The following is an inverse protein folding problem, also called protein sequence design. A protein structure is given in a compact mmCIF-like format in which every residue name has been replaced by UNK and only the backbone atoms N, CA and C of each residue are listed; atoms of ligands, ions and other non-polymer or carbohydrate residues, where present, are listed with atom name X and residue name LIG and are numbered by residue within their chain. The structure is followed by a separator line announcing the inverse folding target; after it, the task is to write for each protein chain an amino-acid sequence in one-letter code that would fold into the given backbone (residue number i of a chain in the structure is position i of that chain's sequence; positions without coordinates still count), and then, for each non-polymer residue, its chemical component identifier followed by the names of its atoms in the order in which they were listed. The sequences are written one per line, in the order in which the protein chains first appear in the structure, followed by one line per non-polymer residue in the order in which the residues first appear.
data_IF_749563916469
#
_entry.id   IF_749563916469
#
_cell.length_a   1.000
_cell.length_b   1.000
_cell.length_c   1.000
_cell.angle_alpha   90.00
_cell.angle_beta   90.00
_cell.angle_gamma   90.00
#
_symmetry.space_group_name_H-M   'P 1'
#
loop_
_entity.id
_entity.type
_entity.pdbx_description
1 polymer ?
#
# COMPACT_ATOMS: atom_id res chain seq x y z
N UNK A 1 -0.51 -17.55 -25.91
CA UNK A 1 0.65 -16.74 -26.71
C UNK A 1 1.11 -16.67 -25.15
N UNK A 2 0.53 -16.09 -23.82
CA UNK A 2 1.84 -16.41 -22.84
C UNK A 2 1.83 -17.63 -22.01
N UNK A 3 1.12 -18.39 -22.18
CA UNK A 3 1.09 -19.81 -21.29
C UNK A 3 2.09 -20.14 -19.99
N UNK A 4 3.14 -20.27 -21.18
CA UNK A 4 4.61 -20.41 -20.93
C UNK A 4 5.01 -19.52 -20.25
N UNK A 5 4.89 -18.57 -20.17
CA UNK A 5 5.43 -17.59 -19.25
C UNK A 5 5.13 -17.69 -17.64
N UNK A 6 6.50 -17.76 -16.57
CA UNK A 6 5.99 -17.68 -15.57
C UNK A 6 5.84 -16.10 -14.39
N UNK A 7 6.37 -15.59 -15.20
CA UNK A 7 6.77 -14.13 -14.48
C UNK A 7 5.16 -12.95 -15.32
N UNK A 8 4.30 -13.69 -14.99
CA UNK A 8 2.85 -13.11 -15.83
C UNK A 8 2.06 -12.90 -14.30
N UNK A 9 1.38 -11.47 -14.24
CA UNK A 9 0.36 -10.96 -13.39
C UNK A 9 -0.72 -10.87 -14.72
N UNK A 10 -1.94 -11.20 -14.81
CA UNK A 10 -3.12 -10.45 -15.41
C UNK A 10 -4.16 -9.62 -14.58
N UNK A 11 -4.01 -8.63 -14.91
CA UNK A 11 -4.76 -7.60 -14.73
C UNK A 11 -5.65 -6.91 -15.90
N UNK A 12 -7.09 -7.50 -15.31
CA UNK A 12 -7.67 -7.24 -15.81
C UNK A 12 -8.72 -5.42 -15.48
N UNK A 13 -9.26 -5.13 -15.88
CA UNK A 13 -9.98 -3.84 -16.28
C UNK A 13 -8.89 -2.75 -17.04
N UNK A 14 -9.05 -1.66 -16.15
CA UNK A 14 -7.82 -0.24 -16.63
C UNK A 14 -8.58 0.84 -16.44
N UNK A 15 -8.78 1.69 -15.49
CA UNK A 15 -9.34 2.93 -15.12
C UNK A 15 -10.66 2.68 -15.34
N UNK A 16 -11.47 1.81 -14.84
CA UNK A 16 -12.57 2.06 -14.71
C UNK A 16 -13.71 1.19 -13.72
N UNK A 17 -14.56 1.71 -13.33
CA UNK A 17 -15.69 1.15 -12.63
C UNK A 17 -16.32 0.08 -13.14
N UNK A 18 -16.06 -1.81 -12.56
CA UNK A 18 -16.52 -2.59 -14.00
C UNK A 18 -18.16 -2.55 -13.66
N UNK A 19 -19.19 -1.61 -13.29
CA UNK A 19 -20.61 -1.69 -13.01
C UNK A 19 -20.78 -0.59 -14.08
N UNK A 20 -19.93 0.29 -14.60
CA UNK A 20 -19.99 1.72 -15.16
C UNK A 20 -20.85 1.58 -16.69
N UNK A 21 -22.03 2.01 -16.49
CA UNK A 21 -22.52 2.41 -18.25
C UNK A 21 -23.56 0.84 -18.96
N UNK A 22 -23.05 -0.57 -18.10
CA UNK A 22 -23.25 -1.66 -18.77
C UNK A 22 -23.37 -3.05 -17.22
N UNK A 23 -23.45 -4.18 -18.61
CA UNK A 23 -22.99 -4.97 -17.72
C UNK A 23 -21.71 -5.66 -18.16
N UNK A 24 -20.67 -5.11 -17.79
CA UNK A 24 -19.36 -5.05 -18.28
C UNK A 24 -19.10 -6.15 -16.80
N UNK A 25 -19.12 -6.53 -16.19
CA UNK A 25 -19.08 -7.76 -15.36
C UNK A 25 -19.04 -9.09 -15.43
N UNK A 26 -19.69 -9.24 -16.64
CA UNK A 26 -20.13 -10.44 -17.11
C UNK A 26 -19.22 -10.05 -18.27
N UNK A 27 -18.58 -9.64 -18.64
CA UNK A 27 -17.39 -9.69 -19.87
C UNK A 27 -15.87 -9.60 -18.81
N UNK A 28 -15.94 -9.16 -17.81
CA UNK A 28 -14.71 -9.26 -17.35
C UNK A 28 -14.48 -10.90 -16.31
N UNK A 29 -15.66 -11.29 -16.30
CA UNK A 29 -15.77 -12.58 -16.21
C UNK A 29 -15.30 -13.59 -16.93
N UNK A 30 -16.02 -13.12 -18.12
CA UNK A 30 -15.62 -14.05 -19.26
C UNK A 30 -14.36 -14.16 -19.79
N UNK A 31 -13.54 -12.38 -19.52
CA UNK A 31 -12.60 -12.36 -19.84
C UNK A 31 -11.10 -13.47 -19.66
N UNK A 32 -11.64 -13.85 -17.56
CA UNK A 32 -10.66 -14.25 -16.78
C UNK A 32 -11.03 -15.86 -16.90
N UNK A 33 -12.90 -16.24 -17.34
CA UNK A 33 -12.40 -17.94 -17.70
C UNK A 33 -11.46 -18.10 -18.91
N UNK A 34 -11.59 -17.08 -20.31
CA UNK A 34 -10.89 -17.35 -21.37
C UNK A 34 -9.74 -17.45 -21.51
N UNK A 35 -8.76 -17.18 -20.17
CA UNK A 35 -7.72 -17.11 -19.78
C UNK A 35 -7.20 -18.34 -19.32
N UNK A 36 -8.01 -18.54 -18.54
CA UNK A 36 -7.59 -20.27 -18.09
C UNK A 36 -7.66 -21.11 -19.22
N UNK A 37 -9.07 -21.07 -19.61
CA UNK A 37 -9.06 -21.78 -20.52
C UNK A 37 -7.70 -21.67 -21.92
N UNK A 38 -7.14 -20.83 -22.18
CA UNK A 38 -6.30 -20.46 -23.01
C UNK A 38 -4.79 -20.87 -22.44
N UNK A 39 -4.71 -21.09 -21.16
CA UNK A 39 -3.43 -21.64 -19.91
C UNK A 39 -3.42 -23.23 -20.09
N UNK A 40 -4.75 -23.50 -19.69
CA UNK A 40 -4.93 -25.21 -19.64
C UNK A 40 -6.28 -25.87 -20.41
N UNK A 41 -6.88 -25.39 -21.31
CA UNK A 41 -7.48 -25.83 -22.19
C UNK A 41 -9.04 -26.38 -21.68
N UNK A 42 -9.06 -25.96 -19.95
CA UNK A 42 -10.56 -26.35 -19.08
C UNK A 42 -11.65 -25.32 -19.45
N UNK A 43 -12.60 -25.44 -18.98
CA UNK A 43 -13.75 -24.78 -19.27
C UNK A 43 -14.26 -24.48 -17.83
N UNK A 44 -13.96 -23.48 -17.62
CA UNK A 44 -14.96 -23.13 -15.62
C UNK A 44 -15.50 -22.00 -15.87
N UNK A 45 -16.23 -21.95 -14.84
CA UNK A 45 -17.19 -20.49 -14.23
C UNK A 45 -16.75 -19.87 -13.56
N UNK A 46 -16.57 -18.48 -13.71
CA UNK A 46 -16.02 -17.56 -13.16
C UNK A 46 -16.64 -17.62 -11.59
N UNK A 47 -17.51 -18.25 -11.07
CA UNK A 47 -18.23 -18.63 -9.47
C UNK A 47 -17.78 -19.67 -8.93
N UNK A 48 -17.30 -20.68 -9.82
CA UNK A 48 -16.85 -22.58 -9.44
C UNK A 48 -15.45 -22.21 -8.71
N UNK A 49 -15.12 -23.00 -7.37
CA UNK A 49 -14.13 -22.60 -7.11
C UNK A 49 -13.25 -24.44 -8.11
N UNK A 50 -12.17 -23.77 -8.59
CA UNK A 50 -11.58 -25.31 -9.35
C UNK A 50 -10.03 -24.58 -9.12
N UNK A 51 -9.19 -25.77 -8.89
CA UNK A 51 -7.81 -25.38 -9.40
C UNK A 51 -7.14 -25.11 -10.25
N UNK A 52 -7.95 -25.13 -11.32
CA UNK A 52 -7.29 -24.43 -12.59
C UNK A 52 -7.49 -22.95 -12.31
N UNK A 53 -7.99 -21.70 -11.58
CA UNK A 53 -7.61 -20.88 -11.15
C UNK A 53 -6.53 -20.20 -10.47
N UNK A 54 -5.66 -21.47 -10.18
CA UNK A 54 -4.20 -21.40 -10.11
C UNK A 54 -3.14 -21.70 -10.55
N UNK A 55 -3.51 -21.20 -12.21
CA UNK A 55 -2.62 -21.35 -13.36
C UNK A 55 -2.38 -20.16 -13.61
N UNK A 56 -3.11 -19.02 -13.26
CA UNK A 56 -3.22 -17.26 -13.34
C UNK A 56 -2.93 -16.72 -12.21
N UNK A 57 -2.12 -15.63 -12.10
CA UNK A 57 -2.99 -14.95 -11.11
C UNK A 57 -2.91 -13.59 -11.75
N UNK A 58 -4.39 -13.39 -11.31
CA UNK A 58 -5.13 -12.49 -11.72
C UNK A 58 -5.92 -11.46 -10.50
N UNK A 59 -5.76 -9.87 -11.12
CA UNK A 59 -6.50 -9.16 -10.27
C UNK A 59 -7.41 -8.46 -11.24
N UNK A 60 -8.25 -6.93 -10.49
CA UNK A 60 -8.64 -5.50 -11.40
C UNK A 60 -8.30 -4.81 -11.52
N UNK A 61 -8.16 -4.05 -12.17
CA UNK A 61 -7.45 -2.63 -12.08
C UNK A 61 -9.22 -1.51 -12.31
N UNK A 62 -9.22 -1.11 -11.04
CA UNK A 62 -10.51 0.12 -10.77
C UNK A 62 -10.17 1.13 -11.64
N UNK A 63 -10.95 2.52 -11.50
CA UNK A 63 -10.75 3.48 -11.81
C UNK A 63 -10.11 4.65 -10.46
N UNK A 64 -10.32 5.66 -10.53
CA UNK A 64 -9.56 6.01 -9.40
C UNK A 64 -10.33 6.76 -8.30
N UNK A 65 -11.46 6.26 -7.60
CA UNK A 65 -12.61 6.07 -7.42
C UNK A 65 -11.91 4.92 -5.82
N UNK A 66 -11.14 6.03 -4.51
CA UNK A 66 -11.03 5.56 -3.93
C UNK A 66 -10.90 4.41 -2.65
N UNK A 67 -12.85 4.64 -3.21
CA UNK A 67 -13.35 3.63 -1.81
C UNK A 67 -14.55 2.44 -2.81
N UNK A 68 -14.25 2.77 -4.21
CA UNK A 68 -14.84 1.93 -5.24
C UNK A 68 -13.69 1.07 -5.94
N UNK A 69 -13.41 0.00 -5.50
CA UNK A 69 -11.90 -0.97 -6.25
C UNK A 69 -12.53 -1.75 -6.32
N UNK A 70 -11.91 -2.97 -7.17
CA UNK A 70 -11.98 -4.72 -7.39
C UNK A 70 -12.90 -5.17 -6.34
N UNK A 71 -12.63 -4.78 -4.85
CA UNK A 71 -13.07 -5.95 -3.91
C UNK A 71 -14.39 -5.75 -3.72
N UNK A 72 -15.39 -4.18 -4.36
CA UNK A 72 -16.54 -4.62 -4.81
C UNK A 72 -17.27 -5.00 -5.64
N UNK A 73 -16.48 -5.54 -6.97
CA UNK A 73 -17.22 -5.64 -7.45
C UNK A 73 -16.77 -7.68 -7.65
N UNK A 74 -15.88 -7.82 -7.25
CA UNK A 74 -14.87 -9.37 -7.34
C UNK A 74 -14.33 -10.07 -6.22
N UNK A 75 -14.76 -9.50 -5.06
CA UNK A 75 -13.91 -10.50 -4.24
C UNK A 75 -14.86 -11.26 -3.63
N UNK A 76 -15.63 -11.79 -3.85
CA UNK A 76 -16.21 -13.14 -3.74
C UNK A 76 -16.56 -13.87 -5.04
N UNK A 77 -15.52 -13.42 -6.40
CA UNK A 77 -15.22 -14.48 -7.21
C UNK A 77 -13.86 -15.44 -7.16
N UNK A 78 -14.04 -16.73 -7.83
CA UNK A 78 -13.09 -17.50 -7.86
C UNK A 78 -11.67 -16.85 -8.39
N UNK A 79 -12.01 -15.87 -9.38
CA UNK A 79 -10.93 -15.59 -10.26
C UNK A 79 -10.27 -14.87 -10.21
N UNK A 80 -10.55 -13.65 -8.44
CA UNK A 80 -9.70 -12.91 -8.13
C UNK A 80 -8.77 -13.04 -7.59
N UNK A 81 -7.24 -13.28 -7.34
CA UNK A 81 -6.47 -13.75 -6.44
C UNK A 81 -6.09 -12.70 -5.34
N UNK A 82 -6.42 -11.42 -5.79
CA UNK A 82 -6.13 -10.66 -5.16
C UNK A 82 -7.06 -9.16 -5.61
N UNK A 83 -7.21 -8.39 -4.39
CA UNK A 83 -7.47 -6.92 -4.70
C UNK A 83 -6.42 -5.83 -4.94
N UNK A 84 -6.91 -5.14 -6.05
CA UNK A 84 -6.04 -4.06 -6.38
C UNK A 84 -7.36 -2.70 -6.05
N UNK A 85 -6.36 -2.01 -5.57
CA UNK A 85 -7.02 -0.17 -5.56
C UNK A 85 -5.75 1.08 -5.79
N UNK A 86 -6.77 1.69 -6.84
CA UNK A 86 -6.49 3.41 -7.30
C UNK A 86 -7.06 3.88 -6.57
N UNK A 87 -6.03 5.15 -5.80
CA UNK A 87 -6.42 6.29 -5.68
C UNK A 87 -6.37 7.61 -6.14
N UNK A 88 -5.55 7.48 -7.39
CA UNK A 88 -4.96 8.29 -8.23
C UNK A 88 -4.58 9.77 -7.18
N UNK A 89 -5.31 10.91 -7.61
CA UNK A 89 -4.81 12.12 -7.11
C UNK A 89 -5.28 12.42 -5.57
N UNK A 90 -6.59 11.08 -5.00
CA UNK A 90 -6.71 11.19 -3.49
C UNK A 90 -5.91 10.52 -2.42
N UNK A 91 -4.59 11.25 -2.75
CA UNK A 91 -3.37 10.82 -1.88
C UNK A 91 -4.06 11.08 -0.46
N UNK A 92 -5.60 11.26 0.38
CA UNK A 92 -6.12 11.49 1.55
C UNK A 92 -6.38 9.80 2.27
N UNK A 93 -7.17 8.97 1.14
CA UNK A 93 -7.21 8.02 1.30
C UNK A 93 -6.98 6.79 1.30
N UNK A 94 -5.51 6.83 0.80
CA UNK A 94 -4.53 5.83 0.62
C UNK A 94 -5.06 4.64 1.90
N UNK A 95 -4.93 5.09 3.45
CA UNK A 95 -5.10 4.35 4.37
C UNK A 95 -6.62 3.87 4.47
N UNK A 96 -7.55 4.80 4.28
CA UNK A 96 -8.90 4.21 4.45
C UNK A 96 -9.59 2.97 3.56
N UNK A 97 -8.84 3.14 2.03
CA UNK A 97 -9.34 2.50 1.13
C UNK A 97 -8.53 0.90 1.72
N UNK A 98 -7.52 0.93 1.90
CA UNK A 98 -6.75 -0.19 2.51
C UNK A 98 -7.26 -0.78 3.19
N UNK A 99 -7.67 -0.37 4.64
CA UNK A 99 -8.30 -0.43 5.48
C UNK A 99 -9.60 -1.08 5.24
N UNK A 100 -10.40 -0.49 4.35
CA UNK A 100 -11.26 -1.23 3.95
C UNK A 100 -11.33 -2.71 3.35
N UNK A 101 -10.87 -2.76 2.23
CA UNK A 101 -10.72 -4.18 2.11
C UNK A 101 -9.82 -5.30 3.20
N UNK A 102 -8.87 -4.78 4.00
CA UNK A 102 -8.55 -5.70 4.85
C UNK A 102 -8.93 -5.57 5.96
N UNK A 103 -10.19 -5.23 6.07
CA UNK A 103 -11.42 -6.32 7.02
C UNK A 103 -12.23 -7.00 6.52
N UNK A 104 -12.16 -7.43 4.90
CA UNK A 104 -12.80 -8.68 4.49
C UNK A 104 -12.24 -9.78 4.80
N UNK A 105 -13.57 -10.59 5.02
CA UNK A 105 -12.72 -12.18 5.65
C UNK A 105 -13.44 -13.20 5.48
N UNK A 106 -14.22 -12.63 4.07
CA UNK A 106 -14.84 -14.08 3.64
C UNK A 106 -15.05 -14.01 2.11
N UNK A 107 -14.27 -14.77 1.28
CA UNK A 107 -12.73 -14.95 1.51
C UNK A 107 -11.50 -13.92 1.82
N UNK A 108 -10.91 -14.19 2.31
CA UNK A 108 -9.39 -13.79 3.00
C UNK A 108 -9.13 -13.30 1.49
N UNK A 109 -8.46 -12.34 0.80
CA UNK A 109 -7.56 -11.95 -0.28
C UNK A 109 -6.73 -11.10 0.44
N UNK A 110 -5.42 -11.16 -0.29
CA UNK A 110 -4.37 -9.98 -0.29
C UNK A 110 -5.08 -8.98 -1.31
N UNK A 111 -4.98 -7.07 -0.96
CA UNK A 111 -4.90 -6.53 -1.76
C UNK A 111 -3.43 -5.28 -1.75
N UNK A 112 -3.59 -5.21 -2.73
CA UNK A 112 -2.41 -4.33 -3.42
C UNK A 112 -2.92 -2.84 -3.64
N UNK A 113 -2.16 -1.39 -3.21
CA UNK A 113 -2.15 -0.01 -3.77
C UNK A 113 -1.60 -0.17 -5.12
N UNK A 114 -2.32 -0.51 -6.26
CA UNK A 114 -2.02 -0.47 -7.34
C UNK A 114 -1.74 0.55 -8.62
N UNK A 115 -2.30 1.65 -7.90
CA UNK A 115 -2.06 3.16 -8.57
C UNK A 115 -2.47 4.06 -7.70
N UNK A 116 -1.32 4.77 -6.87
CA UNK A 116 -1.45 5.85 -6.01
C UNK A 116 -1.21 7.15 -6.69
N UNK A 117 -0.96 7.90 -6.35
CA UNK A 117 -1.20 9.37 -6.78
C UNK A 117 0.80 9.45 -7.13
N UNK A 118 0.77 9.55 -8.52
CA UNK A 118 2.15 9.33 -9.44
C UNK A 118 3.35 10.34 -9.12
N UNK A 119 4.55 10.54 -8.89
CA UNK A 119 5.52 11.92 -8.65
C UNK A 119 5.24 12.89 -9.99
N UNK A 120 5.55 14.02 -9.76
CA UNK A 120 5.09 14.71 -10.58
C UNK A 120 3.76 15.05 -10.61
N UNK A 121 3.17 13.94 -10.43
CA UNK A 121 1.44 14.93 -11.00
C UNK A 121 1.17 15.67 -10.38
N UNK A 122 0.47 16.59 -11.57
CA UNK A 122 -0.03 17.99 -11.24
C UNK A 122 -0.99 17.61 -9.68
N UNK A 123 -0.97 18.04 -8.42
CA UNK A 123 -1.68 18.21 -7.42
C UNK A 123 -2.92 19.72 -7.15
N UNK A 124 -3.32 19.88 -6.03
CA UNK A 124 -3.92 20.81 -5.66
C UNK A 124 -3.23 21.77 -5.56
N UNK A 125 -1.89 21.50 -4.23
CA UNK A 125 -0.49 22.19 -3.79
C UNK A 125 0.45 22.84 -4.74
N UNK A 126 0.51 22.13 -5.80
CA UNK A 126 1.56 21.61 -6.79
C UNK A 126 2.19 20.15 -7.41
N UNK A 127 2.97 20.17 -7.90
CA UNK A 127 2.99 18.88 -8.23
C UNK A 127 3.41 17.56 -6.75
N UNK A 128 2.91 16.25 -6.85
CA UNK A 128 2.77 15.67 -6.08
C UNK A 128 4.74 15.34 -5.67
N UNK A 129 4.76 15.60 -4.71
CA UNK A 129 6.30 15.44 -4.29
C UNK A 129 6.45 14.21 -3.95
N UNK A 130 7.75 13.93 -3.66
CA UNK A 130 9.01 13.08 -3.81
C UNK A 130 7.97 12.17 -1.98
N UNK A 131 8.11 12.73 -0.97
CA UNK A 131 7.47 12.62 0.51
C UNK A 131 6.16 12.45 0.11
N UNK A 132 5.32 12.81 -0.49
CA UNK A 132 3.84 11.92 -0.87
C UNK A 132 3.74 10.44 -1.77
N UNK A 133 4.94 10.62 -2.07
CA UNK A 133 4.89 8.87 -2.64
C UNK A 133 5.46 7.90 -1.23
N UNK A 134 6.32 8.55 -0.92
CA UNK A 134 6.87 7.66 0.16
C UNK A 134 5.71 7.21 1.18
N UNK A 135 5.03 8.58 1.67
CA UNK A 135 3.63 8.48 2.45
C UNK A 135 2.41 7.80 1.93
N UNK A 136 1.95 7.50 0.93
CA UNK A 136 1.14 6.51 -0.17
C UNK A 136 2.10 5.13 0.64
N UNK A 137 3.15 4.75 0.15
CA UNK A 137 3.69 3.85 0.47
C UNK A 137 3.82 3.18 1.65
N UNK A 138 4.19 3.45 2.46
CA UNK A 138 4.35 3.33 4.24
C UNK A 138 2.80 3.10 4.38
N UNK A 139 1.97 4.43 4.61
CA UNK A 139 0.02 3.91 4.87
C UNK A 139 -0.52 2.77 4.30
N UNK A 140 -0.05 2.32 2.84
CA UNK A 140 -0.66 0.97 2.65
C UNK A 140 0.17 0.11 3.01
N UNK A 141 1.28 -0.30 3.41
CA UNK A 141 2.00 -1.43 3.98
C UNK A 141 0.80 -1.68 5.87
N UNK A 142 1.53 -0.34 6.26
CA UNK A 142 0.81 0.25 7.53
C UNK A 142 -0.81 -0.33 7.86
N UNK A 143 -1.61 0.00 6.67
CA UNK A 143 -2.79 -0.32 6.50
C UNK A 143 -3.01 -2.11 6.32
N UNK A 144 -2.34 -2.86 5.66
CA UNK A 144 -2.30 -4.03 5.70
C UNK A 144 -2.37 -4.56 4.24
N UNK A 145 -1.69 -3.24 3.18
CA UNK A 145 -1.84 -4.09 1.89
C UNK A 145 -0.40 -4.72 1.71
N UNK A 146 -0.66 -5.91 0.93
CA UNK A 146 0.22 -6.55 0.37
C UNK A 146 1.32 -6.63 -0.72
N UNK A 147 0.86 -4.75 -1.63
CA UNK A 147 1.54 -4.24 -2.32
C UNK A 147 1.77 -3.16 -2.28
N UNK A 148 2.53 -2.33 -3.25
CA UNK A 148 2.51 -1.14 -3.90
C UNK A 148 3.53 -1.05 -5.01
N UNK A 149 2.26 -0.12 -5.65
CA UNK A 149 2.93 0.05 -7.43
C UNK A 149 3.21 1.67 -7.20
N UNK A 150 4.63 2.16 -7.76
CA UNK A 150 5.00 3.11 -8.16
C UNK A 150 4.83 3.97 -9.47
N UNK A 151 4.60 5.13 -9.66
CA UNK A 151 4.48 5.30 -10.78
C UNK A 151 4.69 7.06 -10.72
N UNK A 152 4.87 7.62 -12.17
CA UNK A 152 5.70 8.95 -11.98
C UNK A 152 5.01 9.32 -13.56
N UNK A 153 4.29 10.91 -13.46
CA UNK A 153 3.60 11.36 -14.52
C UNK A 153 4.78 12.21 -15.51
N UNK A 154 5.37 12.49 -15.29
CA UNK A 154 6.32 13.46 -15.83
C UNK A 154 7.99 12.76 -16.35
N UNK A 155 8.80 13.09 -17.42
CA UNK A 155 9.89 12.89 -17.83
C UNK A 155 11.09 13.52 -17.11
N UNK A 156 12.23 13.71 -17.46
CA UNK A 156 12.79 14.39 -16.73
C UNK A 156 13.19 15.55 -17.45
N UNK A 157 12.55 15.73 -18.41
CA UNK A 157 12.74 17.40 -18.76
C UNK A 157 10.99 17.88 -18.77
N UNK A 158 10.48 17.53 -18.20
CA UNK A 158 9.12 17.96 -17.62
C UNK A 158 8.13 17.79 -18.18
N UNK A 159 8.40 16.85 -19.52
CA UNK A 159 7.24 16.92 -20.48
C UNK A 159 6.38 15.35 -20.03
N UNK A 160 4.74 15.78 -19.66
CA UNK A 160 4.15 14.69 -19.50
C UNK A 160 2.80 14.60 -20.70
N UNK A 161 1.74 13.43 -20.05
CA UNK A 161 1.92 12.28 -19.31
C UNK A 161 3.13 11.40 -19.94
N UNK A 162 3.73 10.63 -19.38
CA UNK A 162 4.54 9.12 -19.75
C UNK A 162 3.91 8.32 -20.67
N UNK A 163 3.10 8.60 -21.18
CA UNK A 163 2.55 7.61 -22.24
C UNK A 163 3.20 7.46 -23.63
N UNK A 164 4.18 7.70 -23.78
CA UNK A 164 4.77 7.34 -24.94
C UNK A 164 6.38 7.18 -24.52
N UNK A 165 6.90 6.00 -25.43
CA UNK A 165 8.58 5.32 -25.18
C UNK A 165 9.59 6.46 -25.87
N UNK A 166 9.13 7.86 -26.25
CA UNK A 166 9.93 8.99 -26.42
C UNK A 166 10.54 9.70 -25.35
N UNK A 167 9.55 9.88 -24.02
CA UNK A 167 9.73 10.19 -23.23
C UNK A 167 11.13 9.96 -22.28
N UNK A 168 11.63 11.49 -21.88
CA UNK A 168 12.99 11.49 -21.30
C UNK A 168 12.97 10.28 -19.78
N UNK A 169 12.30 9.20 -19.94
CA UNK A 169 11.70 8.61 -18.64
C UNK A 169 13.07 8.12 -17.81
N UNK A 170 14.10 7.50 -18.71
CA UNK A 170 15.04 6.58 -17.97
C UNK A 170 15.86 7.64 -16.76
N UNK A 171 15.85 8.81 -16.73
CA UNK A 171 16.28 9.78 -15.44
C UNK A 171 15.23 9.50 -14.39
N UNK A 172 14.04 9.32 -14.81
CA UNK A 172 13.10 9.42 -13.69
C UNK A 172 12.87 8.36 -12.89
N UNK A 173 13.76 6.74 -12.47
CA UNK A 173 14.28 6.15 -12.24
C UNK A 173 15.51 6.53 -11.23
N UNK A 174 15.56 7.61 -11.32
CA UNK A 174 16.98 8.20 -10.70
C UNK A 174 15.99 8.58 -9.49
N UNK A 175 14.48 9.49 -9.57
CA UNK A 175 13.85 10.59 -8.69
C UNK A 175 13.46 10.12 -7.08
N UNK A 176 13.73 10.67 -6.62
CA UNK A 176 13.72 10.79 -4.89
C UNK A 176 12.83 9.85 -4.39
N UNK A 177 11.58 9.34 -4.99
CA UNK A 177 9.85 8.90 -5.06
C UNK A 177 10.57 7.60 -4.97
N UNK A 178 10.90 7.60 -6.77
CA UNK A 178 11.57 6.07 -7.37
C UNK A 178 12.53 5.49 -6.15
N UNK A 179 13.56 6.30 -6.30
CA UNK A 179 14.64 5.55 -5.08
C UNK A 179 13.76 5.13 -3.58
N UNK A 180 13.09 5.87 -3.03
CA UNK A 180 12.57 5.54 -1.71
C UNK A 180 12.31 4.60 -1.10
N UNK A 181 11.34 4.23 -2.03
CA UNK A 181 10.22 2.89 -2.13
C UNK A 181 11.27 1.31 -2.11
N UNK A 182 12.90 2.11 -2.89
CA UNK A 182 13.70 0.36 -2.60
C UNK A 182 13.59 0.10 -0.84
N UNK A 183 13.54 1.30 -0.35
CA UNK A 183 13.85 1.29 1.61
C UNK A 183 13.15 0.94 2.18
N UNK A 184 11.71 1.45 1.66
CA UNK A 184 10.79 0.81 2.20
C UNK A 184 10.60 -0.51 1.62
N UNK A 185 10.91 -1.22 0.57
CA UNK A 185 10.64 -2.79 0.16
C UNK A 185 11.69 -3.55 1.06
N UNK A 186 12.39 -2.92 1.21
CA UNK A 186 14.06 -3.47 2.34
C UNK A 186 13.51 -3.66 3.54
N UNK A 187 13.15 -2.76 3.95
CA UNK A 187 12.17 -3.03 5.90
C UNK A 187 11.26 -3.51 5.61
N UNK A 188 10.40 -3.29 4.87
CA UNK A 188 9.23 -4.76 4.58
C UNK A 188 9.64 -5.80 4.90
N UNK A 189 10.13 -6.21 4.04
CA UNK A 189 10.96 -7.65 3.73
C UNK A 189 12.06 -7.94 5.18
N UNK A 190 13.06 -7.18 5.77
CA UNK A 190 13.92 -7.59 7.03
C UNK A 190 12.83 -7.83 8.06
N UNK A 191 11.67 -6.93 8.24
CA UNK A 191 11.13 -6.72 9.71
C UNK A 191 9.50 -7.74 9.10
N UNK A 192 9.43 -8.47 8.55
CA UNK A 192 8.49 -10.03 8.31
C UNK A 192 6.86 -9.24 8.18
N UNK A 193 6.87 -8.47 6.92
CA UNK A 193 6.01 -7.85 6.76
C UNK A 193 3.97 -8.23 6.85
N UNK A 194 4.18 -9.65 6.05
CA UNK A 194 3.27 -10.14 5.95
C UNK A 194 2.50 -10.81 7.42
N UNK A 195 3.07 -10.68 8.55
CA UNK A 195 2.47 -10.61 10.01
C UNK A 195 2.28 -9.69 10.66
N UNK A 196 2.30 -8.39 9.90
CA UNK A 196 2.15 -7.24 10.50
C UNK A 196 0.52 -7.01 10.47
N UNK A 197 -0.05 -6.59 12.01
CA UNK A 197 -1.20 -6.42 12.30
C UNK A 197 -1.29 -4.85 12.19
N UNK A 198 -2.21 -4.04 11.73
CA UNK A 198 -2.63 -3.04 11.59
C UNK A 198 -3.27 -2.58 13.08
N UNK A 199 -2.65 -1.52 13.99
CA UNK A 199 -3.43 -1.46 15.29
C UNK A 199 -3.01 0.05 15.18
N UNK A 200 -4.46 0.90 15.09
CA UNK A 200 -4.15 2.36 15.65
C UNK A 200 -4.55 2.42 17.10
N UNK A 201 -5.04 1.51 17.37
CA UNK A 201 -5.44 2.44 19.11
C UNK A 201 -4.42 2.21 20.07
N UNK A 202 -3.40 1.73 19.53
CA UNK A 202 -1.85 2.11 20.31
C UNK A 202 -1.30 3.86 20.19
N UNK A 203 -2.63 4.70 19.10
CA UNK A 203 -2.33 6.13 18.86
C UNK A 203 -3.12 6.33 19.43
N UNK A 204 -3.05 7.34 20.92
CA UNK A 204 -3.67 8.68 21.29
C UNK A 204 -3.54 10.13 20.36
N UNK A 205 -3.32 10.53 21.37
CA UNK A 205 -3.58 12.40 20.93
C UNK A 205 -2.54 12.74 20.17
N UNK A 206 -2.26 13.43 18.90
CA UNK A 206 -1.61 13.30 18.11
C UNK A 206 -1.60 12.61 16.45
N UNK A 207 -2.71 11.87 16.11
CA UNK A 207 -2.63 10.54 15.19
C UNK A 207 -3.19 11.65 13.77
N UNK A 208 -3.73 12.75 13.33
CA UNK A 208 -3.99 13.20 12.98
C UNK A 208 -4.80 12.83 11.71
N UNK A 209 -4.81 12.59 10.34
CA UNK A 209 -5.75 12.19 9.53
C UNK A 209 -5.19 12.67 7.77
N UNK A 210 -5.71 11.76 7.22
CA UNK A 210 -5.14 11.99 5.22
C UNK A 210 -3.60 11.48 5.37
N UNK A 211 -3.11 12.45 4.14
CA UNK A 211 -1.51 11.99 4.57
C UNK A 211 -0.72 12.16 5.30
N UNK A 212 -0.94 13.09 6.50
CA UNK A 212 -0.49 13.20 7.54
C UNK A 212 -1.22 12.06 8.70
N UNK A 213 -1.86 11.04 8.65
CA UNK A 213 -2.15 10.14 9.32
C UNK A 213 -0.88 9.43 9.84
N UNK A 214 -0.65 9.27 11.55
CA UNK A 214 0.26 8.46 11.91
C UNK A 214 -0.67 6.69 11.51
N UNK A 215 0.49 5.85 11.52
CA UNK A 215 -0.23 4.28 11.22
C UNK A 215 0.26 3.80 12.01
N UNK A 216 0.02 2.11 12.64
CA UNK A 216 0.87 1.92 13.52
C UNK A 216 0.00 0.15 13.46
N UNK A 217 1.49 -0.77 13.17
CA UNK A 217 1.59 -2.30 13.20
C UNK A 217 1.84 -2.62 14.26
N UNK A 218 1.30 -3.90 14.75
CA UNK A 218 2.12 -4.78 15.87
C UNK A 218 2.30 -5.92 15.21
N UNK A 219 3.55 -7.03 15.63
CA UNK A 219 4.59 -7.62 15.12
C UNK A 219 4.25 -9.10 16.59
N UNK A 220 4.11 -8.14 17.51
CA UNK A 220 4.05 -8.78 18.89
C UNK A 220 3.50 -8.00 20.36
N UNK A 221 2.76 -8.76 21.19
CA UNK A 221 2.55 -7.42 21.93
C UNK A 221 3.89 -7.40 22.96
N UNK A 222 4.95 -6.94 22.44
CA UNK A 222 6.18 -6.27 22.76
C UNK A 222 6.94 -5.63 21.84
N UNK A 223 6.01 -5.86 20.09
CA UNK A 223 7.20 -4.85 19.26
C UNK A 223 6.29 -4.67 18.32
N UNK A 224 6.18 -3.16 18.24
CA UNK A 224 5.09 -2.41 17.26
C UNK A 224 6.26 -1.46 16.13
N UNK A 225 5.62 -0.97 15.30
CA UNK A 225 5.62 -0.40 14.38
C UNK A 225 5.07 0.66 14.18
N UNK A 226 5.38 2.10 14.55
CA UNK A 226 4.47 3.43 13.94
C UNK A 226 5.55 4.08 12.96
N UNK A 227 4.39 4.28 11.73
CA UNK A 227 4.82 5.47 10.43
C UNK A 227 4.54 6.85 11.09
N UNK A 228 5.25 7.71 11.17
CA UNK A 228 5.14 9.18 11.13
C UNK A 228 5.17 10.19 9.94
N UNK A 229 4.34 10.58 9.01
CA UNK A 229 4.30 11.43 7.47
C UNK A 229 5.06 12.51 8.22
N UNK A 230 5.32 13.11 9.07
CA UNK A 230 5.95 14.45 9.78
C UNK A 230 6.66 14.40 11.02
N UNK A 231 7.17 15.58 11.49
CA UNK A 231 7.88 15.34 12.76
C UNK A 231 6.72 15.96 13.85
N UNK A 232 5.63 15.57 13.56
CA UNK A 232 4.57 16.28 14.80
C UNK A 232 4.86 15.21 16.68
N UNK A 233 4.66 15.38 17.21
CA UNK A 233 4.42 14.32 18.28
C UNK A 233 3.56 13.49 18.35
N UNK A 234 3.97 12.25 18.59
CA UNK A 234 2.53 11.26 18.94
C UNK A 234 2.71 10.60 20.11
N UNK A 235 1.39 10.40 21.26
CA UNK A 235 1.83 9.81 22.29
C UNK A 235 0.55 8.27 22.18
N UNK A 236 1.67 7.53 22.33
CA UNK A 236 1.60 6.37 22.50
C UNK A 236 0.81 5.62 23.70
N UNK A 237 0.14 4.76 23.78
CA UNK A 237 -0.39 4.31 24.75
C UNK A 237 -0.59 2.69 24.76
N UNK A 238 -0.05 1.95 25.79
CA UNK A 238 0.37 0.37 26.00
C UNK A 238 -0.82 0.15 27.15
N UNK A 239 -0.42 -1.27 27.20
CA UNK A 239 -1.26 -2.12 28.35
C UNK A 239 -0.56 -1.92 29.20
N UNK A 240 -1.52 -1.87 30.76
CA UNK A 240 -0.48 -1.74 32.25
C UNK A 240 -0.13 -3.09 32.48
N UNK A 241 1.18 -2.74 32.39
CA UNK A 241 2.38 -4.14 32.54
C UNK A 241 3.62 -3.84 32.27
N UNK A 242 3.56 -2.81 31.10
CA UNK A 242 5.26 -1.88 30.14
C UNK A 242 5.09 -1.22 31.59
N UNK A 243 6.85 -0.94 31.85
CA UNK A 243 7.78 0.05 32.09
C UNK A 243 8.05 0.92 31.54
N UNK A 244 8.73 0.71 30.05
CA UNK A 244 9.46 1.15 29.06
C UNK A 244 9.42 0.89 27.64
N UNK A 245 9.57 1.83 27.33
CA UNK A 245 9.47 2.06 25.72
C UNK A 245 10.87 2.04 24.86
N UNK A 246 11.33 1.41 24.00
CA UNK A 246 13.01 1.68 23.54
C UNK A 246 12.80 0.75 21.95
N UNK A 247 14.12 1.79 20.93
CA UNK A 247 14.42 1.17 20.06
C UNK A 247 14.93 1.93 18.79
N UNK A 248 14.36 1.97 17.77
CA UNK A 248 15.03 2.75 16.76
C UNK A 248 13.75 3.48 16.20
N UNK A 249 14.62 4.83 15.15
CA UNK A 249 14.30 5.25 14.62
C UNK A 249 14.71 4.68 13.18
N UNK A 250 14.17 4.82 11.53
CA UNK A 250 14.35 4.54 10.48
C UNK A 250 13.83 5.43 9.90
N UNK A 251 14.53 5.89 8.69
CA UNK A 251 14.45 7.37 8.06
C UNK A 251 13.88 6.91 6.61
N UNK A 252 12.77 6.89 5.96
CA UNK A 252 12.01 6.28 5.03
C UNK A 252 12.63 6.49 3.50
N UNK A 253 13.39 8.20 3.64
CA UNK A 253 14.13 8.35 2.34
C UNK A 253 15.50 7.62 2.20
N UNK A 254 15.81 7.44 3.45
CA UNK A 254 17.38 7.03 2.78
C UNK A 254 17.88 6.02 3.83
N UNK A 255 16.97 4.89 4.34
CA UNK A 255 17.11 3.99 5.01
C UNK A 255 17.89 4.06 6.10
N UNK A 256 18.40 5.40 6.81
CA UNK A 256 19.12 5.56 8.12
C UNK A 256 18.47 5.40 9.05
N UNK A 257 19.23 4.92 10.20
CA UNK A 257 18.72 4.22 11.67
C UNK A 257 19.62 5.01 12.83
N UNK A 258 18.36 5.82 13.52
CA UNK A 258 19.24 6.47 14.89
C UNK A 258 18.27 5.77 16.18
N UNK A 259 19.40 5.59 17.28
CA UNK A 259 18.60 5.15 18.95
C UNK A 259 17.30 5.69 18.75
N UNK A 260 16.52 5.30 19.50
CA UNK A 260 15.42 5.50 20.47
C UNK A 260 15.53 5.57 21.94
N UNK A 261 16.29 6.26 22.69
CA UNK A 261 16.58 5.89 23.93
C UNK A 261 15.36 5.84 24.96
N UNK A 262 15.68 4.95 25.54
CA UNK A 262 14.50 4.83 26.56
C UNK A 262 13.68 5.46 27.25
N UNK A 263 12.21 5.32 27.30
CA UNK A 263 11.47 6.24 27.44
C UNK A 263 10.46 5.49 28.23
N UNK A 264 10.21 5.86 29.95
CA UNK A 264 9.54 5.58 31.04
C UNK A 264 7.96 5.82 30.49
N UNK A 265 7.37 4.49 30.77
CA UNK A 265 5.71 5.14 31.06
C UNK A 265 5.18 4.89 31.93
N UNK A 266 4.43 6.40 31.57
CA UNK A 266 3.56 6.58 33.15
C UNK A 266 1.92 6.75 32.57
N UNK A 267 1.50 5.46 33.55
CA UNK A 267 0.06 4.79 33.25
C UNK A 267 -0.38 3.82 31.66
N UNK A 268 1.25 3.48 31.45
CA UNK A 268 0.61 2.93 30.14
C UNK A 268 1.37 3.81 28.97
N UNK A 269 2.13 5.11 28.93
CA UNK A 269 1.80 6.00 28.41
C UNK A 269 2.97 6.54 28.28
N UNK A 270 3.54 6.86 27.17
CA UNK A 270 4.52 7.93 26.51
C UNK A 270 4.54 8.31 25.20
N UNK A 271 5.03 9.83 25.00
CA UNK A 271 4.95 11.17 23.83
C UNK A 271 6.11 10.44 23.16
N UNK A 272 6.29 10.46 22.18
CA UNK A 272 7.67 10.31 21.11
C UNK A 272 7.44 11.82 19.88
N UNK A 273 8.31 12.21 19.46
CA UNK A 273 8.74 12.39 18.02
C UNK A 273 9.84 12.25 17.29
N UNK A 274 9.50 12.00 15.99
CA UNK A 274 10.72 12.03 14.94
C UNK A 274 12.40 12.82 15.43
N UNK A 275 13.34 12.05 15.13
CA UNK A 275 14.39 13.17 14.87
C UNK A 275 14.39 14.20 14.25
N UNK A 276 15.65 15.14 14.76
CA UNK A 276 15.34 16.31 13.88
C UNK A 276 15.85 16.38 12.59
N UNK A 277 15.51 16.87 11.29
CA UNK A 277 15.59 17.29 10.24
C UNK A 277 14.99 16.05 9.42
N UNK A 278 14.11 14.77 9.80
CA UNK A 278 13.30 14.27 9.21
C UNK A 278 12.41 15.07 8.99
N UNK A 279 11.80 14.65 7.53
CA UNK A 279 10.09 14.33 7.15
C UNK A 279 9.40 13.73 7.21
N UNK A 280 9.92 12.41 7.36
CA UNK A 280 9.11 11.31 7.93
C UNK A 280 9.66 10.31 8.70
N UNK A 281 9.48 9.43 9.60
CA UNK A 281 9.87 8.80 10.09
C UNK A 281 9.34 7.29 10.53
N UNK A 282 10.16 5.94 10.97
CA UNK A 282 9.38 4.98 11.46
C UNK A 282 10.29 4.70 12.73
N UNK A 283 9.27 5.09 13.36
CA UNK A 283 9.53 4.31 15.06
C UNK A 283 9.68 2.43 14.96
N UNK A 284 10.55 1.99 15.18
CA UNK A 284 10.47 0.92 15.63
C UNK A 284 10.87 0.34 17.14
N UNK A 285 9.90 0.04 17.85
CA UNK A 285 9.22 0.12 19.43
C UNK A 285 9.50 -1.57 19.98
N UNK A 286 10.27 -1.71 20.66
CA UNK A 286 9.96 -2.41 21.77
C UNK A 286 9.52 -2.49 23.29
N UNK A 287 8.80 -2.98 24.02
CA UNK A 287 8.39 -2.42 24.70
C UNK A 287 8.80 -3.89 26.13
N UNK A 288 9.36 -3.16 27.60
CA UNK A 288 10.02 -3.81 28.55
C UNK A 288 9.16 -3.44 29.90
#
# INVERSE_FOLDING_TARGET
RYRSNDHIIWVLGGDVQADFGGDFLGHYRSMAEGIIFGITGQNIAWNENSPYWNYALMTYHPDGSPMKNSSTWFHDDAWLDFNMIETFVNVNSVYEAVTQDYTLSDPIKPTVMGEPAYENHPGKEGPIAAIQVRRQGWQSFFAGAAGFTYGAFRDSLGNGPLFSPFNHWEKTLNWEGAKSLAFLKSFCLENNWPHWKPNQKILGEGQKEGEYLKTAVQLSDHYYLIYFPDRSTQMLIFNSGFSEVFGSWYNPKNGLNQNLDPITLVDGVCKIIPPDAWSDAVAVIHLK
#
